data_IF_292645737670
#
_entry.id   IF_292645737670
#
_cell.length_a   1.000
_cell.length_b   1.000
_cell.length_c   1.000
_cell.angle_alpha   90.00
_cell.angle_beta   90.00
_cell.angle_gamma   90.00
#
_symmetry.space_group_name_H-M   'P 1'
#
loop_
_entity.id
_entity.type
_entity.pdbx_description
1 polymer ?
#
# COMPACT_ATOMS: atom_id res chain seq x y z
N UNK A 1 -36.93 -29.60 31.95
CA UNK A 1 -35.93 -30.23 31.62
C UNK A 1 -35.49 -29.69 30.20
N UNK A 2 -34.31 -28.73 30.33
CA UNK A 2 -33.32 -27.65 29.09
C UNK A 2 -33.56 -27.94 28.05
N UNK A 3 -33.94 -26.69 27.02
CA UNK A 3 -33.27 -26.23 26.50
C UNK A 3 -32.31 -26.89 24.94
N UNK A 4 -32.69 -26.60 24.12
CA UNK A 4 -32.41 -27.30 22.79
C UNK A 4 -32.19 -26.40 21.00
N UNK A 5 -32.15 -25.28 21.22
CA UNK A 5 -32.57 -24.44 19.78
C UNK A 5 -32.28 -23.07 20.06
N UNK A 6 -30.34 -23.38 19.64
CA UNK A 6 -29.51 -21.94 19.66
C UNK A 6 -28.50 -22.61 18.87
N UNK A 7 -28.38 -22.51 17.62
CA UNK A 7 -26.97 -22.36 17.53
C UNK A 7 -26.97 -22.58 15.40
N UNK A 8 -27.34 -21.54 14.69
CA UNK A 8 -27.12 -21.19 13.50
C UNK A 8 -27.28 -20.29 13.16
N UNK A 9 -26.09 -19.18 13.98
CA UNK A 9 -25.82 -17.62 13.44
C UNK A 9 -24.53 -17.83 13.55
N UNK A 10 -22.98 -18.16 12.75
CA UNK A 10 -21.64 -17.61 12.76
C UNK A 10 -20.91 -18.18 11.88
N UNK A 11 -21.34 -18.21 10.11
CA UNK A 11 -20.57 -18.86 8.99
C UNK A 11 -20.77 -17.91 8.20
N UNK A 12 -21.17 -16.62 8.09
CA UNK A 12 -21.50 -15.48 6.78
C UNK A 12 -20.61 -14.30 7.10
N UNK A 13 -19.91 -13.89 7.90
CA UNK A 13 -19.49 -12.74 8.11
C UNK A 13 -17.98 -12.54 7.51
N UNK A 14 -17.07 -13.75 7.00
CA UNK A 14 -16.04 -13.80 6.55
C UNK A 14 -15.92 -13.92 4.86
N UNK A 15 -16.71 -14.14 4.53
CA UNK A 15 -16.89 -14.68 2.61
C UNK A 15 -17.14 -13.13 2.70
N UNK A 16 -17.85 -12.03 2.89
CA UNK A 16 -18.22 -10.58 2.39
C UNK A 16 -17.33 -9.73 2.65
N UNK A 17 -15.96 -10.04 3.24
CA UNK A 17 -15.24 -9.13 3.31
C UNK A 17 -14.57 -9.32 2.21
N UNK A 18 -14.42 -10.27 1.45
CA UNK A 18 -13.24 -10.31 0.24
C UNK A 18 -13.67 -10.23 -0.81
N UNK A 19 -15.16 -10.65 -1.32
CA UNK A 19 -15.75 -9.71 -2.32
C UNK A 19 -16.28 -8.39 -1.97
N UNK A 20 -16.48 -8.11 -1.36
CA UNK A 20 -15.71 -6.38 -1.26
C UNK A 20 -14.93 -5.60 -1.37
N UNK A 21 -13.52 -6.10 -1.10
CA UNK A 21 -12.47 -5.91 -1.17
C UNK A 21 -12.33 -5.59 -2.85
N UNK A 22 -12.36 -6.93 -3.74
CA UNK A 22 -11.88 -6.92 -4.99
C UNK A 22 -12.80 -6.07 -6.04
N UNK A 23 -14.01 -6.35 -5.15
CA UNK A 23 -15.54 -5.01 -5.85
C UNK A 23 -14.77 -3.39 -5.65
N UNK A 24 -14.23 -3.37 -4.65
CA UNK A 24 -14.11 -2.12 -4.19
C UNK A 24 -12.61 -1.71 -5.04
N UNK A 25 -11.66 -2.21 -4.86
CA UNK A 25 -10.64 -2.16 -5.62
C UNK A 25 -11.00 -2.08 -6.96
N UNK A 26 -11.78 -2.62 -8.04
CA UNK A 26 -12.05 -2.73 -9.29
C UNK A 26 -13.18 -1.10 -9.07
N UNK A 27 -13.55 -0.44 -8.51
CA UNK A 27 -14.48 0.66 -8.62
C UNK A 27 -13.30 1.70 -8.29
N UNK A 28 -12.88 1.33 -7.41
CA UNK A 28 -11.52 2.60 -7.22
C UNK A 28 -10.97 3.19 -8.53
N UNK A 29 -10.04 1.95 -9.37
CA UNK A 29 -9.62 2.48 -10.91
C UNK A 29 -10.75 2.83 -11.60
N UNK A 30 -11.87 2.56 -11.16
CA UNK A 30 -12.56 3.47 -12.44
C UNK A 30 -12.93 4.52 -12.02
N UNK A 31 -12.81 5.19 -10.89
CA UNK A 31 -12.69 6.57 -10.42
C UNK A 31 -11.44 7.55 -10.14
N UNK A 32 -10.30 6.58 -9.88
CA UNK A 32 -8.82 6.83 -9.64
C UNK A 32 -8.05 7.24 -10.88
N UNK A 33 -7.07 7.65 -10.82
CA UNK A 33 -5.58 7.70 -11.71
C UNK A 33 -5.89 6.33 -12.50
N UNK A 34 -5.51 6.07 -13.60
CA UNK A 34 -5.48 5.26 -14.19
C UNK A 34 -3.93 4.93 -14.64
N UNK A 35 -3.21 4.20 -13.78
CA UNK A 35 -2.04 4.05 -13.99
C UNK A 35 -0.98 3.65 -15.08
N UNK A 36 -0.50 4.17 -15.90
CA UNK A 36 0.60 3.78 -16.89
C UNK A 36 1.93 2.71 -16.50
N UNK A 37 1.60 1.61 -17.28
CA UNK A 37 3.38 1.10 -16.89
C UNK A 37 4.31 1.55 -18.30
N UNK A 38 5.16 2.21 -17.87
CA UNK A 38 6.67 2.74 -18.70
C UNK A 38 7.38 1.99 -18.99
N UNK A 39 8.32 1.42 -19.54
CA UNK A 39 9.20 0.41 -19.56
C UNK A 39 10.43 1.35 -19.21
N UNK A 40 11.27 0.47 -18.68
CA UNK A 40 12.46 1.28 -18.23
C UNK A 40 13.74 0.27 -17.68
N UNK A 41 14.80 0.89 -16.72
CA UNK A 41 15.72 0.13 -16.01
C UNK A 41 15.75 1.33 -14.78
N UNK A 42 14.84 0.42 -13.71
CA UNK A 42 13.91 -0.28 -13.96
C UNK A 42 12.67 0.39 -14.48
N UNK A 43 11.21 -0.29 -14.71
CA UNK A 43 10.27 -0.06 -15.71
C UNK A 43 9.69 1.33 -14.53
N UNK A 44 8.48 1.76 -14.62
CA UNK A 44 8.25 2.84 -14.02
C UNK A 44 6.42 3.12 -13.96
N UNK A 45 5.47 3.45 -12.93
CA UNK A 45 4.06 3.35 -12.84
C UNK A 45 3.99 4.96 -12.91
N UNK A 46 3.49 5.29 -14.27
CA UNK A 46 2.99 6.60 -14.15
C UNK A 46 1.60 6.92 -13.65
N UNK A 47 1.13 7.68 -12.78
CA UNK A 47 0.08 8.11 -12.13
C UNK A 47 -0.38 9.23 -12.64
N UNK A 48 0.22 10.28 -13.46
CA UNK A 48 -0.39 11.70 -14.45
C UNK A 48 0.63 12.55 -13.02
N UNK A 49 0.64 14.17 -13.13
CA UNK A 49 0.53 14.87 -12.60
C UNK A 49 2.04 15.20 -11.85
N UNK A 50 3.27 14.68 -12.15
CA UNK A 50 4.45 14.43 -11.59
C UNK A 50 4.68 13.05 -11.39
N UNK A 51 3.20 12.31 -10.72
CA UNK A 51 4.24 11.02 -9.80
C UNK A 51 4.28 10.01 -11.29
N UNK A 52 5.58 9.71 -10.99
CA UNK A 52 6.49 8.89 -11.84
C UNK A 52 6.61 7.66 -10.80
N UNK A 53 6.41 6.54 -10.36
CA UNK A 53 7.06 5.51 -9.41
C UNK A 53 8.15 4.87 -10.07
N UNK A 54 9.22 4.57 -9.46
CA UNK A 54 9.99 3.11 -10.38
C UNK A 54 9.24 1.88 -9.33
N UNK A 55 9.37 1.13 -10.43
CA UNK A 55 8.57 -0.74 -9.70
C UNK A 55 10.39 -0.83 -9.23
N UNK A 56 10.65 -1.02 -8.53
CA UNK A 56 11.17 -1.47 -7.28
C UNK A 56 11.42 -1.40 -5.95
N UNK A 57 12.07 -2.34 -5.14
CA UNK A 57 11.85 -2.73 -3.89
C UNK A 57 11.87 -1.13 -3.20
N UNK A 58 12.33 0.23 -3.73
CA UNK A 58 12.68 1.15 -2.51
C UNK A 58 11.18 1.88 -2.97
N UNK A 59 10.45 1.43 -3.82
CA UNK A 59 9.15 2.15 -3.32
C UNK A 59 8.29 1.55 -2.22
N UNK A 60 8.45 0.54 -1.53
CA UNK A 60 8.05 0.48 -0.67
C UNK A 60 8.43 1.46 0.42
N UNK A 61 9.65 1.82 0.60
CA UNK A 61 10.21 2.19 1.86
C UNK A 61 10.11 4.14 1.22
N UNK A 62 9.37 4.37 0.42
CA UNK A 62 9.33 5.78 -0.25
C UNK A 62 7.74 6.43 -0.15
N UNK A 63 7.60 7.61 0.53
CA UNK A 63 6.13 8.41 0.24
C UNK A 63 6.37 9.24 -0.94
N UNK A 64 5.90 8.65 -2.20
CA UNK A 64 5.58 9.47 -3.39
C UNK A 64 5.03 10.45 -3.39
N UNK A 65 5.50 11.57 -3.76
CA UNK A 65 4.65 12.94 -4.18
C UNK A 65 4.49 13.55 -5.17
N UNK A 66 3.30 13.73 -5.93
CA UNK A 66 3.09 14.38 -7.47
C UNK A 66 2.67 15.90 -7.03
N UNK A 67 2.22 16.16 -7.90
CA UNK A 67 1.60 17.86 -7.70
C UNK A 67 0.65 17.58 -6.70
N UNK A 68 -0.52 17.03 -6.96
CA UNK A 68 -1.49 16.96 -6.41
C UNK A 68 -2.10 16.10 -5.52
N UNK A 69 -0.91 15.03 -5.53
CA UNK A 69 -1.53 13.46 -4.48
C UNK A 69 -0.18 12.55 -3.73
N UNK A 70 -0.32 12.08 -2.78
CA UNK A 70 0.68 11.16 -2.51
C UNK A 70 0.30 9.80 -2.45
N UNK A 71 1.16 8.65 -2.78
CA UNK A 71 1.30 7.32 -2.93
C UNK A 71 2.48 6.38 -1.89
N UNK A 72 1.77 6.21 -1.44
CA UNK A 72 2.66 4.84 -0.22
C UNK A 72 2.34 3.62 -0.79
N UNK A 73 3.08 2.74 -0.50
CA UNK A 73 3.03 1.04 -0.98
C UNK A 73 3.26 0.48 -0.11
N UNK A 74 2.21 -0.61 0.24
CA UNK A 74 1.89 -1.83 1.66
C UNK A 74 2.43 -3.16 0.12
N UNK A 75 2.74 -4.17 1.61
CA UNK A 75 2.98 -5.26 1.23
C UNK A 75 2.22 -6.63 1.88
N UNK A 76 1.94 -7.35 1.50
CA UNK A 76 0.83 -8.43 2.55
C UNK A 76 0.99 -9.75 1.95
N UNK A 77 0.91 -10.82 3.08
CA UNK A 77 1.38 -12.15 2.70
C UNK A 77 -0.04 -12.47 3.73
N UNK A 78 -0.52 -13.66 2.48
CA UNK A 78 -1.83 -14.30 3.16
C UNK A 78 -2.19 -16.01 2.84
N UNK A 79 -2.67 -16.77 3.32
CA UNK A 79 -3.47 -18.33 2.93
C UNK A 79 -4.23 -17.81 1.60
N UNK A 80 -4.90 -16.55 1.21
CA UNK A 80 -5.70 -16.59 0.24
C UNK A 80 -5.39 -15.12 -0.66
N UNK A 81 -5.39 -14.58 -1.63
CA UNK A 81 -5.68 -13.36 -2.43
C UNK A 81 -6.17 -12.20 -1.21
N UNK A 82 -7.50 -12.32 -1.16
CA UNK A 82 -8.12 -11.31 -0.60
C UNK A 82 -7.47 -11.00 1.17
N UNK A 83 -6.92 -12.08 1.67
CA UNK A 83 -6.04 -11.92 3.19
C UNK A 83 -5.05 -11.09 2.73
N UNK A 84 -4.74 -11.94 1.65
CA UNK A 84 -2.74 -10.93 1.32
C UNK A 84 -3.22 -9.30 0.75
N UNK A 85 -4.45 -9.25 0.27
CA UNK A 85 -4.70 -7.68 0.14
C UNK A 85 -5.24 -7.06 0.98
N UNK A 86 -5.85 -7.59 2.02
CA UNK A 86 -6.20 -6.80 3.17
C UNK A 86 -5.16 -6.33 4.08
N UNK A 87 -3.88 -7.13 4.16
CA UNK A 87 -2.68 -6.79 4.96
C UNK A 87 -1.49 -5.86 4.13
N UNK A 88 -1.73 -5.71 2.25
CA UNK A 88 -1.53 -4.95 1.36
C UNK A 88 -1.63 -3.32 1.84
N UNK A 89 -3.18 -3.49 1.74
CA UNK A 89 -3.74 -2.26 2.01
C UNK A 89 -3.93 -1.54 3.66
N UNK A 90 -3.65 -2.19 4.92
CA UNK A 90 -3.15 -1.85 5.62
C UNK A 90 -2.04 -1.55 6.09
N UNK A 91 -0.80 -2.34 5.45
CA UNK A 91 0.15 -1.85 5.42
C UNK A 91 1.08 -0.30 4.53
N UNK A 92 -0.02 0.05 3.82
CA UNK A 92 0.08 0.60 2.63
C UNK A 92 -0.23 2.34 3.96
N UNK A 93 -1.66 2.19 4.01
CA UNK A 93 -2.04 3.17 5.00
C UNK A 93 -1.17 3.04 5.88
N UNK A 94 -0.51 2.09 6.57
CA UNK A 94 -0.14 2.22 8.01
C UNK A 94 1.77 3.15 7.12
N UNK A 95 2.05 2.79 6.36
CA UNK A 95 3.42 3.40 5.63
C UNK A 95 3.31 4.98 5.17
N UNK A 96 2.03 5.38 5.01
CA UNK A 96 0.95 6.65 4.34
C UNK A 96 1.21 7.76 5.48
N UNK A 97 0.52 7.08 6.70
CA UNK A 97 0.72 7.79 7.89
C UNK A 97 1.68 8.60 8.47
N UNK A 98 3.14 7.34 8.87
CA UNK A 98 3.88 7.31 9.55
C UNK A 98 4.60 8.23 8.75
N UNK A 99 4.63 8.37 7.42
CA UNK A 99 5.60 8.99 6.19
C UNK A 99 4.94 10.65 6.12
N UNK A 100 3.50 10.94 6.22
CA UNK A 100 3.41 12.25 6.48
C UNK A 100 3.07 13.03 7.11
N UNK A 101 3.09 12.22 8.77
CA UNK A 101 3.25 12.79 10.07
C UNK A 101 4.71 13.18 10.20
N UNK A 102 5.68 12.31 9.61
CA UNK A 102 7.36 12.66 9.53
C UNK A 102 7.26 14.03 8.91
N UNK A 103 7.10 13.65 7.20
CA UNK A 103 7.15 15.16 7.24
C UNK A 103 6.82 16.20 7.42
N UNK A 104 5.58 16.10 8.55
CA UNK A 104 4.43 17.23 8.89
C UNK A 104 5.40 17.61 10.20
N UNK A 105 6.01 16.58 10.80
CA UNK A 105 6.42 16.90 12.16
C UNK A 105 8.11 17.00 12.70
N UNK A 106 8.89 15.95 11.36
CA UNK A 106 10.12 15.95 12.06
C UNK A 106 11.09 15.68 10.08
N UNK A 107 10.21 16.84 9.13
CA UNK A 107 10.51 16.55 7.99
C UNK A 107 12.53 16.30 7.93
N UNK A 108 13.19 16.75 8.44
CA UNK A 108 14.80 17.18 8.94
C UNK A 108 14.98 15.39 8.55
N UNK A 109 14.60 14.48 9.23
CA UNK A 109 14.28 13.28 9.37
C UNK A 109 14.44 12.31 7.75
N UNK A 110 13.63 12.96 6.77
CA UNK A 110 13.20 12.74 5.55
C UNK A 110 14.15 13.51 4.64
N UNK A 111 14.62 12.36 3.53
CA UNK A 111 15.36 13.23 2.25
C UNK A 111 14.72 13.34 1.09
N UNK A 112 14.17 14.34 0.27
CA UNK A 112 13.61 13.99 -0.86
C UNK A 112 14.59 13.24 -1.85
N UNK A 113 14.32 12.60 -2.80
CA UNK A 113 14.92 11.63 -3.75
C UNK A 113 14.19 12.34 -4.83
N UNK A 114 14.91 12.11 -5.83
CA UNK A 114 15.03 12.16 -7.73
C UNK A 114 13.77 11.60 -7.83
N UNK A 115 12.85 11.97 -8.54
CA UNK A 115 11.48 11.53 -8.98
C UNK A 115 10.68 11.74 -7.75
N UNK A 116 10.38 12.20 -6.97
CA UNK A 116 9.38 12.86 -5.53
C UNK A 116 9.38 12.13 -4.91
N UNK A 117 10.07 11.06 -4.71
CA UNK A 117 10.09 10.31 -2.96
C UNK A 117 10.58 11.10 -1.61
N UNK A 118 9.95 10.83 -0.91
CA UNK A 118 10.59 11.24 0.63
C UNK A 118 11.10 9.73 1.41
N UNK A 119 12.12 9.56 1.74
CA UNK A 119 12.95 8.86 2.21
C UNK A 119 13.43 9.00 3.37
N UNK A 120 13.69 8.07 4.34
CA UNK A 120 13.94 8.33 5.96
C UNK A 120 15.47 8.29 5.39
N UNK A 121 16.09 9.69 5.98
CA UNK A 121 17.54 9.29 6.36
C UNK A 121 18.05 8.05 6.99
N UNK A 122 17.70 7.77 8.10
CA UNK A 122 18.65 5.99 8.58
C UNK A 122 18.32 5.29 8.38
N UNK A 123 17.46 5.29 7.47
CA UNK A 123 16.87 3.85 7.06
C UNK A 123 16.16 2.79 8.09
N UNK A 124 15.88 3.62 9.33
CA UNK A 124 15.22 3.05 10.35
C UNK A 124 14.33 3.31 10.73
N UNK A 125 12.79 2.56 10.56
CA UNK A 125 11.63 2.88 10.61
C UNK A 125 11.16 3.30 12.10
N UNK A 126 11.92 3.07 13.00
CA UNK A 126 11.84 3.69 14.87
C UNK A 126 11.80 5.32 14.43
N UNK A 127 12.96 5.96 13.65
CA UNK A 127 12.97 7.16 13.08
C UNK A 127 11.56 7.64 13.03
N UNK A 128 10.31 7.41 12.26
CA UNK A 128 9.20 7.91 11.74
C UNK A 128 8.58 8.36 12.89
N UNK A 129 7.81 9.06 12.90
CA UNK A 129 6.85 9.79 13.79
C UNK A 129 5.35 8.78 13.71
N UNK A 130 5.49 8.53 15.18
CA UNK A 130 4.39 8.02 15.59
C UNK A 130 3.35 8.37 15.99
N UNK A 131 2.02 8.09 15.88
CA UNK A 131 0.75 8.61 15.95
C UNK A 131 0.21 7.94 14.94
N UNK A 132 -1.35 8.70 14.90
CA UNK A 132 -2.12 8.43 13.87
C UNK A 132 -3.34 9.80 13.60
N UNK A 133 -3.66 9.50 11.96
CA UNK A 133 -4.37 10.69 11.59
C UNK A 133 -5.66 9.98 10.06
N UNK A 134 -6.28 10.81 10.41
CA UNK A 134 -7.53 10.13 9.44
C UNK A 134 -7.17 10.50 8.04
N UNK A 135 -6.97 9.62 7.66
CA UNK A 135 -6.71 9.80 5.55
C UNK A 135 -7.86 9.14 5.06
N UNK A 136 -8.89 10.41 3.90
CA UNK A 136 -9.12 10.01 2.73
C UNK A 136 -8.75 9.16 1.31
N UNK A 137 -7.72 8.42 1.91
CA UNK A 137 -7.60 7.68 1.17
C UNK A 137 -8.00 6.37 0.09
N UNK A 138 -7.13 5.71 -0.76
CA UNK A 138 -7.73 4.74 -1.47
C UNK A 138 -6.75 3.89 -2.21
N UNK A 139 -7.08 2.89 -2.05
CA UNK A 139 -6.13 1.48 -2.82
C UNK A 139 -6.13 1.64 -4.34
N UNK A 140 -5.03 1.99 -5.01
CA UNK A 140 -4.78 2.03 -5.83
C UNK A 140 -3.41 0.59 -6.73
N UNK A 141 -3.28 -0.26 -7.61
CA UNK A 141 -2.77 -0.98 -8.30
C UNK A 141 -2.63 -2.04 -7.24
N UNK A 142 -4.02 -2.68 -6.80
CA UNK A 142 -4.03 -4.12 -6.55
C UNK A 142 -3.48 -4.64 -7.12
N UNK A 143 -2.00 -5.76 -6.63
CA UNK A 143 -1.46 -7.16 -7.83
C UNK A 143 -1.09 -7.92 -6.57
N UNK A 144 -1.68 -9.05 -6.67
CA UNK A 144 -0.99 -10.43 -6.37
C UNK A 144 -0.21 -11.34 -6.79
N UNK A 145 0.39 -10.69 -7.67
CA UNK A 145 1.64 -11.32 -8.67
C UNK A 145 2.89 -10.41 -8.68
N UNK A 146 3.77 -10.80 -9.10
CA UNK A 146 5.66 -10.27 -8.56
C UNK A 146 5.75 -9.24 -9.22
N UNK A 147 4.66 -8.28 -10.01
CA UNK A 147 5.22 -6.85 -11.16
C UNK A 147 6.03 -5.78 -10.43
N UNK A 148 5.71 -5.56 -8.76
CA UNK A 148 6.57 -4.92 -7.81
C UNK A 148 7.53 -5.68 -7.93
N UNK A 149 8.57 -5.95 -8.46
CA UNK A 149 9.65 -6.65 -7.90
C UNK A 149 9.97 -7.33 -6.54
N UNK A 150 9.41 -8.12 -5.76
CA UNK A 150 10.03 -9.01 -4.70
C UNK A 150 9.79 -10.73 -5.48
N UNK A 151 10.26 -10.69 -6.95
CA UNK A 151 10.26 -11.95 -7.19
C UNK A 151 11.83 -12.19 -6.46
N UNK A 152 11.92 -13.41 -5.82
CA UNK A 152 12.96 -14.13 -5.37
C UNK A 152 14.41 -14.80 -6.35
N UNK A 153 13.87 -14.36 -7.61
CA UNK A 153 14.98 -14.28 -8.68
C UNK A 153 16.10 -13.08 -8.82
N UNK A 154 16.54 -12.57 -8.43
CA UNK A 154 17.55 -11.96 -8.09
C UNK A 154 18.95 -13.03 -7.48
N UNK A 155 17.98 -14.50 -6.93
CA UNK A 155 19.09 -15.89 -7.00
C UNK A 155 18.53 -16.52 -8.49
N UNK A 156 19.66 -16.44 -9.86
CA UNK A 156 19.13 -17.09 -10.81
C UNK A 156 18.36 -16.57 -12.41
N UNK A 157 19.09 -16.57 -12.99
CA UNK A 157 18.32 -16.21 -14.09
C UNK A 157 17.62 -17.40 -15.14
N UNK A 158 15.85 -17.30 -14.70
CA UNK A 158 14.97 -18.45 -15.27
C UNK A 158 13.76 -18.00 -15.83
N UNK A 159 13.72 -18.43 -17.12
CA UNK A 159 12.51 -18.72 -17.78
C UNK A 159 11.39 -17.88 -17.51
N UNK A 160 10.69 -16.95 -18.70
CA UNK A 160 8.81 -16.97 -18.12
C UNK A 160 8.19 -18.14 -18.82
N UNK A 161 7.69 -18.74 -17.78
CA UNK A 161 6.45 -19.50 -17.87
C UNK A 161 6.95 -21.07 -16.89
N UNK A 162 5.69 -20.73 -16.09
CA UNK A 162 5.24 -22.14 -15.84
C UNK A 162 3.73 -21.64 -14.87
N UNK A 163 3.20 -22.23 -15.39
CA UNK A 163 1.48 -22.27 -14.78
C UNK A 163 1.32 -23.60 -13.91
N UNK A 164 1.84 -23.78 -12.91
CA UNK A 164 1.65 -24.98 -12.26
C UNK A 164 1.59 -24.66 -10.73
N UNK A 165 0.19 -24.34 -10.36
CA UNK A 165 -0.35 -24.31 -9.22
C UNK A 165 -0.96 -25.79 -8.45
N UNK A 166 0.44 -26.17 -7.68
CA UNK A 166 0.48 -27.50 -6.99
C UNK A 166 1.12 -27.25 -5.79
N UNK A 167 0.66 -26.14 -4.92
CA UNK A 167 1.44 -26.73 -3.54
C UNK A 167 0.83 -25.37 -2.77
N UNK A 168 0.35 -25.22 -1.32
CA UNK A 168 -0.21 -23.92 -0.46
C UNK A 168 0.24 -23.25 -0.17
N UNK A 169 1.20 -22.45 -0.96
CA UNK A 169 1.78 -21.43 -0.74
C UNK A 169 1.43 -20.19 -0.35
N UNK A 170 2.03 -19.86 0.87
CA UNK A 170 1.45 -18.07 0.68
C UNK A 170 1.07 -17.08 -0.71
N UNK A 171 -0.02 -16.67 -0.34
CA UNK A 171 -0.23 -15.85 -1.57
C UNK A 171 0.08 -14.31 -1.17
N UNK A 172 1.07 -13.13 -1.92
CA UNK A 172 1.64 -12.20 -1.84
C UNK A 172 0.91 -11.23 -2.14
N UNK A 173 1.23 -9.97 -1.63
CA UNK A 173 0.12 -8.62 -2.53
C UNK A 173 0.81 -8.03 -2.30
N UNK A 174 0.40 -6.59 -3.19
CA UNK A 174 1.03 -5.24 -3.41
C UNK A 174 0.10 -4.16 -3.59
N UNK A 175 -0.06 -3.14 -3.00
CA UNK A 175 -1.28 -2.16 -3.21
C UNK A 175 -0.54 -0.76 -2.85
N UNK A 176 -1.06 -0.01 -4.12
CA UNK A 176 -0.77 1.48 -3.27
C UNK A 176 -1.87 2.12 -2.29
N UNK A 177 -1.33 2.94 -1.51
CA UNK A 177 -2.61 4.08 -1.17
C UNK A 177 -2.29 5.28 -1.45
N UNK A 178 -3.29 5.90 -2.36
CA UNK A 178 -3.47 7.05 -2.64
C UNK A 178 -4.35 8.05 -2.13
N UNK A 179 -3.84 9.08 -1.55
CA UNK A 179 -4.54 10.62 -0.65
C UNK A 179 -4.40 11.89 -1.73
N UNK A 180 -5.58 12.46 -1.82
CA UNK A 180 -5.18 13.76 -2.27
C UNK A 180 -4.49 14.82 -1.52
N UNK A 181 -3.94 16.08 -2.11
CA UNK A 181 -3.44 16.90 -0.92
C UNK A 181 -4.92 17.93 -0.79
N UNK A 182 -5.76 17.99 -1.59
CA UNK A 182 -6.87 18.46 -1.21
C UNK A 182 -7.89 17.93 -0.05
N UNK A 183 -7.43 16.88 0.08
CA UNK A 183 -8.02 15.82 1.07
C UNK A 183 -7.34 15.96 2.24
N UNK A 184 -6.38 15.86 2.70
CA UNK A 184 -5.31 15.94 3.76
C UNK A 184 -3.77 16.47 2.79
N UNK A 185 -3.67 17.57 3.02
CA UNK A 185 -2.17 18.58 3.31
C UNK A 185 -1.25 18.45 4.33
N UNK A 186 -0.02 18.81 4.45
CA UNK A 186 0.43 18.61 5.71
C UNK A 186 0.11 20.16 7.05
N UNK A 187 -0.94 20.56 6.24
CA UNK A 187 -1.81 21.49 7.36
C UNK A 187 -2.55 20.87 7.95
N UNK A 188 -3.59 20.05 7.29
CA UNK A 188 -4.43 19.12 7.83
C UNK A 188 -3.98 18.18 9.19
N UNK A 189 -2.55 17.57 8.43
CA UNK A 189 -2.03 16.66 9.47
C UNK A 189 -1.71 17.42 10.49
N UNK A 190 -1.36 18.55 10.49
CA UNK A 190 -0.35 18.90 11.95
C UNK A 190 -1.70 19.27 12.50
N UNK A 191 -2.97 20.05 12.12
CA UNK A 191 -4.33 19.97 12.90
C UNK A 191 -4.80 18.52 13.01
N UNK A 192 -4.95 17.58 12.88
CA UNK A 192 -5.41 16.48 13.70
C UNK A 192 -5.03 15.43 13.54
N UNK A 193 -3.64 15.35 13.70
CA UNK A 193 -2.57 14.39 14.26
C UNK A 193 -2.95 14.15 15.60
N UNK A 194 -3.27 12.68 15.89
CA UNK A 194 -2.89 12.09 17.58
C UNK A 194 -1.17 11.64 17.49
N UNK A 195 -0.37 12.41 17.83
CA UNK A 195 0.97 11.69 18.30
C UNK A 195 0.85 10.88 19.19
N UNK A 196 1.82 9.75 19.32
CA UNK A 196 2.40 8.81 20.33
C UNK A 196 3.46 9.55 21.01
N UNK A 197 3.25 9.81 22.80
CA UNK A 197 4.12 10.42 22.92
C UNK A 197 5.42 9.70 22.58
N UNK A 198 7.21 10.22 22.47
CA UNK A 198 8.59 9.74 22.43
C UNK A 198 8.67 8.28 23.25
#
# INVERSE_FOLDING_TARGET
>A
MNTRRHCLITMAAVASMSAAHASLAYEVLKRGPCPKLVPGKPDKVDFGHGLLIPMSKDAFHTLWEGDDRFIAYGHGFGQSEAAAMGQAEEAAIGTMKLYLLTLAFAPDRLMHIDGGGWVLKSGKTEDLVKGDVELKGRPVMPTTDTKFSYSANEAAGGDAGDETRGGGGAVHATTGWLIWKSDADLEYVRQHAHLLAP
#
